data_IF_652332555917
#
_entry.id   IF_652332555917
#
_cell.length_a   1.000
_cell.length_b   1.000
_cell.length_c   1.000
_cell.angle_alpha   90.00
_cell.angle_beta   90.00
_cell.angle_gamma   90.00
#
_symmetry.space_group_name_H-M   'P 1'
#
loop_
_entity.id
_entity.type
_entity.pdbx_description
1 polymer ?
#
# COMPACT_ATOMS: atom_id res chain seq x y z
N UNK A 1 13.66 68.41 38.95
CA UNK A 1 13.46 69.79 38.64
C UNK A 1 12.50 69.34 37.62
N UNK A 2 11.33 69.76 37.54
CA UNK A 2 10.65 71.39 37.07
C UNK A 2 9.88 70.95 35.78
N UNK A 3 8.91 71.21 35.99
CA UNK A 3 7.23 72.10 35.22
C UNK A 3 7.81 72.32 33.67
N UNK A 4 6.20 71.93 33.67
CA UNK A 4 4.90 73.02 33.84
C UNK A 4 4.46 72.75 32.64
N UNK A 5 2.90 72.03 32.47
CA UNK A 5 1.60 72.72 32.48
C UNK A 5 1.58 74.16 31.46
N UNK A 6 0.46 73.76 31.17
CA UNK A 6 -1.03 74.76 31.00
C UNK A 6 -1.73 74.34 29.30
N UNK A 7 -2.66 74.12 29.88
CA UNK A 7 -4.15 74.56 29.94
C UNK A 7 -4.53 74.73 28.23
N UNK A 8 -5.96 74.37 28.06
CA UNK A 8 -7.17 74.85 27.55
C UNK A 8 -7.48 75.19 26.13
N UNK A 9 -8.32 74.49 25.55
CA UNK A 9 -9.80 75.27 25.82
C UNK A 9 -10.94 74.00 24.97
N UNK A 10 -11.98 74.19 26.30
CA UNK A 10 -13.77 73.92 25.79
C UNK A 10 -13.76 74.63 24.29
N UNK A 11 -14.42 73.88 23.22
CA UNK A 11 -15.67 74.35 22.78
C UNK A 11 -16.86 72.72 22.53
N UNK A 12 -17.85 73.26 23.26
CA UNK A 12 -18.98 72.30 23.27
C UNK A 12 -19.48 72.72 21.78
N UNK A 13 -20.00 71.83 21.00
CA UNK A 13 -20.81 71.83 20.00
C UNK A 13 -21.89 70.93 20.11
N UNK A 14 -23.10 71.22 20.47
CA UNK A 14 -23.90 70.24 20.14
C UNK A 14 -24.81 70.10 19.00
N UNK A 15 -24.62 68.64 18.53
CA UNK A 15 -25.57 68.83 17.29
C UNK A 15 -26.49 67.77 17.13
N UNK A 16 -27.99 68.02 17.03
CA UNK A 16 -28.73 67.09 17.14
C UNK A 16 -28.57 65.65 16.40
N UNK A 17 -28.95 64.64 16.74
CA UNK A 17 -29.85 63.25 16.82
C UNK A 17 -30.43 63.40 15.62
N UNK A 18 -29.90 63.22 14.33
CA UNK A 18 -31.00 62.67 13.13
C UNK A 18 -30.88 61.47 13.16
N UNK A 19 -32.21 60.88 13.94
CA UNK A 19 -32.36 59.38 13.21
C UNK A 19 -33.16 58.78 12.10
N UNK A 20 -32.25 59.02 11.46
CA UNK A 20 -32.06 58.56 10.11
C UNK A 20 -32.43 56.83 10.47
N UNK A 21 -33.45 56.31 10.40
CA UNK A 21 -34.03 54.84 10.20
C UNK A 21 -33.41 54.52 8.85
N UNK A 22 -32.34 53.96 8.49
CA UNK A 22 -32.09 53.24 7.70
C UNK A 22 -33.14 51.73 7.56
N UNK A 23 -34.00 51.98 6.78
CA UNK A 23 -34.32 50.76 6.36
C UNK A 23 -33.15 49.66 6.03
N UNK A 24 -32.67 48.70 6.68
CA UNK A 24 -31.82 47.51 5.45
C UNK A 24 -32.53 46.95 4.27
N UNK A 25 -32.03 47.62 3.41
CA UNK A 25 -32.21 46.94 1.99
C UNK A 25 -32.08 45.54 2.32
N UNK A 26 -32.56 44.72 2.40
CA UNK A 26 -32.24 43.28 1.94
C UNK A 26 -31.40 43.09 0.72
N UNK A 27 -30.14 43.28 1.16
CA UNK A 27 -29.71 42.31 0.06
C UNK A 27 -29.45 41.49 -0.94
N UNK A 28 -30.23 42.19 -2.19
CA UNK A 28 -30.38 40.64 -3.08
C UNK A 28 -29.33 40.47 -3.02
N UNK A 29 -29.13 38.78 -3.02
CA UNK A 29 -27.79 38.06 -2.91
C UNK A 29 -27.49 38.02 -4.43
N UNK A 30 -26.40 38.37 -4.43
CA UNK A 30 -26.17 38.65 -5.76
C UNK A 30 -25.89 37.23 -6.45
N UNK A 31 -26.49 37.19 -7.26
CA UNK A 31 -26.52 35.87 -8.01
C UNK A 31 -24.85 35.60 -8.45
N UNK A 32 -24.56 34.53 -7.84
CA UNK A 32 -23.44 33.63 -8.30
C UNK A 32 -22.96 33.66 -10.02
N UNK A 33 -21.55 33.75 -10.31
CA UNK A 33 -21.66 33.59 -11.84
C UNK A 33 -22.22 32.03 -11.88
N UNK A 34 -22.63 31.13 -11.91
CA UNK A 34 -22.85 30.01 -12.43
C UNK A 34 -21.34 29.30 -12.64
N UNK A 35 -21.10 28.14 -11.55
CA UNK A 35 -20.21 27.67 -11.84
C UNK A 35 -20.60 26.64 -13.28
N UNK A 36 -19.36 26.69 -14.66
CA UNK A 36 -19.70 25.95 -15.30
C UNK A 36 -18.93 24.39 -15.70
N UNK A 37 -17.94 24.37 -14.28
CA UNK A 37 -17.49 23.08 -14.46
C UNK A 37 -16.66 23.13 -12.53
N UNK A 38 -15.97 22.10 -12.57
CA UNK A 38 -15.80 21.67 -11.03
C UNK A 38 -14.74 23.05 -10.68
N UNK A 39 -13.86 23.09 -11.45
CA UNK A 39 -12.70 24.33 -11.51
C UNK A 39 -13.33 25.71 -11.27
N UNK A 40 -14.51 26.31 -12.22
CA UNK A 40 -15.13 27.66 -11.71
C UNK A 40 -16.03 27.10 -9.97
N UNK A 41 -16.53 26.17 -9.88
CA UNK A 41 -16.67 25.85 -8.27
C UNK A 41 -16.06 25.92 -7.33
N UNK A 42 -15.12 25.59 -7.44
CA UNK A 42 -14.03 25.26 -6.05
C UNK A 42 -13.53 27.07 -5.97
N UNK A 43 -13.68 27.63 -7.41
CA UNK A 43 -13.10 29.34 -7.26
C UNK A 43 -14.37 30.06 -6.33
N UNK A 44 -15.61 29.93 -6.22
CA UNK A 44 -16.45 30.15 -5.16
C UNK A 44 -16.32 30.45 -4.11
N UNK A 45 -15.75 32.31 -4.03
CA UNK A 45 -15.63 31.71 -2.28
C UNK A 45 -16.56 31.75 -1.12
N UNK A 46 -16.14 30.71 -0.16
CA UNK A 46 -17.16 30.51 0.78
C UNK A 46 -17.73 31.01 1.39
N UNK A 47 -18.87 31.77 1.28
CA UNK A 47 -20.19 31.95 3.00
C UNK A 47 -20.75 30.71 2.70
N UNK A 48 -20.89 29.99 4.47
CA UNK A 48 -21.73 29.42 5.13
C UNK A 48 -23.21 29.26 4.11
N UNK A 49 -23.10 27.76 3.22
CA UNK A 49 -23.80 26.90 2.90
C UNK A 49 -24.61 27.59 1.57
N UNK A 50 -23.40 28.00 0.72
CA UNK A 50 -24.32 28.12 -0.59
C UNK A 50 -25.16 27.41 -1.17
N UNK A 51 -26.40 27.68 -1.63
CA UNK A 51 -27.39 27.15 -2.13
C UNK A 51 -27.05 27.53 -3.54
N UNK A 52 -27.12 26.43 -4.62
CA UNK A 52 -27.64 26.18 -6.22
C UNK A 52 -28.54 26.64 -6.46
N UNK A 53 -28.76 27.79 -7.52
CA UNK A 53 -29.76 27.97 -8.82
C UNK A 53 -29.59 26.56 -9.97
N UNK A 54 -29.92 26.45 -10.74
CA UNK A 54 -30.13 25.47 -11.62
C UNK A 54 -29.31 25.88 -12.46
N UNK A 55 -28.50 24.79 -12.14
CA UNK A 55 -26.82 24.65 -12.66
C UNK A 55 -26.55 23.15 -13.23
N UNK A 56 -25.77 22.44 -14.10
CA UNK A 56 -25.34 21.27 -14.15
C UNK A 56 -23.93 21.35 -14.65
N UNK A 57 -22.73 20.87 -14.23
CA UNK A 57 -21.29 20.75 -14.36
C UNK A 57 -21.12 18.96 -14.70
N UNK A 58 -19.82 18.62 -15.76
CA UNK A 58 -19.42 17.29 -15.96
C UNK A 58 -18.28 16.72 -15.01
N UNK A 59 -18.34 15.64 -14.26
CA UNK A 59 -17.12 15.49 -14.13
C UNK A 59 -16.88 13.89 -14.62
N UNK A 60 -15.64 13.38 -13.79
CA UNK A 60 -15.54 11.74 -13.89
C UNK A 60 -15.68 11.39 -12.48
N UNK A 61 -16.37 10.12 -12.30
CA UNK A 61 -16.27 9.85 -10.82
C UNK A 61 -14.87 8.89 -10.74
N UNK A 62 -14.25 9.33 -9.72
CA UNK A 62 -12.93 8.52 -9.26
C UNK A 62 -12.61 7.89 -7.92
N UNK A 63 -13.94 7.45 -7.23
CA UNK A 63 -13.89 6.70 -5.93
C UNK A 63 -14.43 5.32 -6.91
N UNK A 64 -13.74 4.25 -5.89
CA UNK A 64 -14.19 3.16 -5.89
C UNK A 64 -15.42 2.84 -4.74
N UNK A 65 -16.84 2.23 -5.34
CA UNK A 65 -17.49 2.13 -4.56
C UNK A 65 -17.67 0.26 -4.16
N UNK A 66 -16.79 -0.49 -5.23
CA UNK A 66 -16.41 -1.71 -4.76
C UNK A 66 -14.95 -2.21 -4.01
N UNK A 67 -14.31 -0.64 -3.74
CA UNK A 67 -13.42 -0.97 -2.81
C UNK A 67 -13.87 -0.53 -1.69
N UNK A 68 -14.67 -0.62 -1.25
CA UNK A 68 -15.19 0.25 0.07
C UNK A 68 -14.40 1.34 0.92
N UNK A 69 -13.45 1.88 0.66
CA UNK A 69 -12.74 3.21 1.03
C UNK A 69 -13.34 4.00 0.87
N UNK A 70 -14.45 4.68 0.91
CA UNK A 70 -15.02 5.70 1.02
C UNK A 70 -16.32 5.89 1.91
N UNK A 71 -16.34 6.85 2.29
CA UNK A 71 -17.73 7.23 3.44
C UNK A 71 -19.28 6.99 2.81
N UNK A 72 -19.87 6.21 3.29
CA UNK A 72 -21.25 5.89 2.45
C UNK A 72 -22.07 7.09 2.27
N UNK A 73 -22.42 6.79 0.65
CA UNK A 73 -23.32 8.41 0.36
C UNK A 73 -21.78 8.54 -0.45
N UNK A 74 -20.67 8.93 0.40
CA UNK A 74 -19.93 9.76 -0.67
C UNK A 74 -19.46 9.15 -2.12
N UNK A 75 -19.34 10.26 -3.04
CA UNK A 75 -18.38 10.40 -3.97
C UNK A 75 -17.77 11.14 -4.40
N UNK A 76 -16.39 11.13 -5.01
CA UNK A 76 -15.38 11.66 -5.50
C UNK A 76 -15.61 12.17 -7.01
N UNK A 77 -15.78 12.85 -7.74
CA UNK A 77 -16.08 13.77 -8.87
C UNK A 77 -14.44 14.43 -8.93
N UNK A 78 -14.00 14.00 -10.35
CA UNK A 78 -12.93 15.20 -11.46
C UNK A 78 -13.37 15.45 -12.43
N UNK A 79 -12.33 16.56 -12.54
CA UNK A 79 -12.96 17.84 -13.67
C UNK A 79 -11.79 17.03 -14.97
N UNK A 80 -12.34 16.95 -15.79
CA UNK A 80 -11.56 15.85 -17.23
C UNK A 80 -10.78 16.47 -17.56
N UNK A 81 -9.22 16.50 -17.35
CA UNK A 81 -7.66 16.48 -17.56
C UNK A 81 -7.39 18.14 -16.39
N UNK A 82 -8.07 18.22 -15.43
CA UNK A 82 -7.98 18.86 -14.40
C UNK A 82 -7.24 18.65 -12.87
N UNK A 83 -6.64 19.72 -12.48
CA UNK A 83 -6.30 18.96 -11.44
C UNK A 83 -7.56 19.57 -10.64
N UNK A 84 -8.73 19.17 -10.69
CA UNK A 84 -9.89 20.17 -9.50
C UNK A 84 -10.90 18.77 -9.50
N UNK A 85 -11.34 18.61 -8.07
CA UNK A 85 -12.35 17.39 -8.16
C UNK A 85 -13.11 18.01 -6.58
N UNK A 86 -14.57 17.20 -6.53
CA UNK A 86 -15.10 17.91 -5.36
C UNK A 86 -15.66 16.67 -4.92
N UNK A 87 -16.35 16.54 -3.80
CA UNK A 87 -17.27 15.65 -3.12
C UNK A 87 -17.93 15.66 -3.14
N UNK A 88 -18.99 14.80 -3.13
CA UNK A 88 -20.97 15.00 -3.29
C UNK A 88 -21.22 13.67 -2.07
N UNK A 89 -21.66 14.34 -0.97
CA UNK A 89 -22.47 13.30 -0.15
C UNK A 89 -24.21 13.57 -0.73
N UNK A 90 -24.23 12.18 -1.37
CA UNK A 90 -25.45 11.93 -2.12
C UNK A 90 -26.70 10.93 -0.52
N UNK A 91 -28.11 11.13 -1.07
CA UNK A 91 -28.99 10.60 -0.85
C UNK A 91 -29.40 9.93 -1.42
N UNK A 92 -29.81 8.73 -1.33
CA UNK A 92 -30.31 7.36 -1.84
C UNK A 92 -29.09 6.31 -2.45
N UNK A 93 -29.27 5.98 -2.93
CA UNK A 93 -28.67 4.48 -3.26
C UNK A 93 -27.70 4.81 -4.53
N UNK A 94 -26.50 4.88 -4.58
CA UNK A 94 -25.70 5.12 -5.68
C UNK A 94 -24.79 4.06 -6.25
N UNK A 95 -24.96 3.42 -7.68
CA UNK A 95 -24.35 2.40 -8.34
C UNK A 95 -22.90 3.19 -8.96
N UNK A 96 -22.39 4.31 -9.18
CA UNK A 96 -21.16 4.88 -9.93
C UNK A 96 -20.39 4.42 -9.67
N UNK A 97 -19.20 3.72 -10.62
CA UNK A 97 -18.44 2.89 -10.93
C UNK A 97 -17.13 4.16 -11.38
N UNK A 98 -16.12 3.57 -10.66
CA UNK A 98 -15.23 4.49 -11.53
C UNK A 98 -14.25 4.84 -12.88
N UNK A 99 -14.46 6.07 -13.47
CA UNK A 99 -14.14 6.05 -14.95
C UNK A 99 -16.01 6.41 -15.48
N UNK A 100 -17.04 6.33 -14.66
CA UNK A 100 -18.32 6.89 -15.27
C UNK A 100 -18.46 8.50 -15.34
N UNK A 101 -18.38 9.14 -16.90
CA UNK A 101 -18.77 10.21 -16.67
C UNK A 101 -20.26 10.96 -15.68
N UNK A 102 -20.03 11.85 -15.18
CA UNK A 102 -21.29 12.32 -14.76
C UNK A 102 -21.30 13.76 -15.02
N UNK A 103 -23.02 13.74 -14.78
CA UNK A 103 -23.62 15.12 -15.24
C UNK A 103 -23.94 15.52 -13.81
N UNK A 104 -23.96 16.29 -13.22
CA UNK A 104 -24.55 17.14 -11.66
C UNK A 104 -25.32 17.98 -11.89
N UNK A 105 -26.72 17.19 -11.60
CA UNK A 105 -27.92 18.81 -11.73
C UNK A 105 -27.84 19.10 -10.34
N UNK A 106 -27.14 20.76 -9.81
CA UNK A 106 -26.55 20.79 -8.76
C UNK A 106 -28.21 21.89 -8.36
N UNK A 107 -28.95 21.99 -8.89
CA UNK A 107 -30.52 23.18 -8.71
C UNK A 107 -30.81 22.16 -7.43
N UNK A 108 -30.95 23.62 -6.29
CA UNK A 108 -31.26 23.05 -4.62
C UNK A 108 -30.11 22.39 -3.85
N UNK A 109 -29.20 22.15 -4.12
CA UNK A 109 -28.35 21.16 -3.60
C UNK A 109 -26.64 22.70 -2.84
N UNK A 110 -26.22 21.78 -1.46
CA UNK A 110 -25.81 22.93 -0.74
C UNK A 110 -24.13 22.49 -1.14
N UNK A 111 -23.33 23.54 -1.37
CA UNK A 111 -21.96 23.76 -1.06
C UNK A 111 -21.17 24.08 0.07
N UNK A 112 -20.83 23.26 0.88
CA UNK A 112 -20.39 23.96 2.39
C UNK A 112 -18.61 23.10 2.74
N UNK A 113 -18.15 23.81 3.29
CA UNK A 113 -16.82 23.23 4.00
C UNK A 113 -16.91 22.18 4.95
N UNK A 114 -16.13 21.57 5.08
CA UNK A 114 -16.30 20.08 6.52
C UNK A 114 -15.07 19.87 6.18
N UNK A 115 -14.22 19.97 7.54
CA UNK A 115 -12.96 20.08 8.21
C UNK A 115 -12.22 20.46 6.94
N UNK A 116 -12.04 21.56 6.17
CA UNK A 116 -11.18 21.81 5.28
C UNK A 116 -11.47 21.23 3.46
N UNK A 117 -12.48 20.02 4.00
CA UNK A 117 -12.90 19.56 2.45
C UNK A 117 -14.31 20.45 1.84
N UNK A 118 -14.50 21.00 0.37
CA UNK A 118 -15.50 21.09 -0.45
C UNK A 118 -16.65 20.25 -0.96
N UNK A 119 -17.79 19.73 -0.21
CA UNK A 119 -18.79 19.05 -0.31
C UNK A 119 -19.73 19.42 -0.96
N UNK A 120 -20.72 19.06 -1.80
CA UNK A 120 -21.70 19.12 -2.14
C UNK A 120 -22.85 18.57 -1.44
N UNK A 121 -23.57 19.01 -0.69
CA UNK A 121 -24.56 18.01 -0.14
C UNK A 121 -26.48 18.51 -0.96
N UNK A 122 -26.90 18.16 -0.06
CA UNK A 122 -28.51 17.84 -0.15
C UNK A 122 -28.50 17.55 -1.76
N UNK A 123 -27.61 17.09 -2.01
CA UNK A 123 -27.97 16.24 -3.20
C UNK A 123 -28.51 14.63 -3.61
N UNK A 124 -29.84 14.88 -4.40
CA UNK A 124 -30.12 12.94 -4.89
C UNK A 124 -29.39 12.58 -5.72
N UNK A 125 -29.10 11.25 -5.07
CA UNK A 125 -28.69 10.24 -6.33
C UNK A 125 -29.56 10.41 -8.13
N UNK A 126 -30.63 10.23 -7.89
CA UNK A 126 -30.93 10.69 -9.05
C UNK A 126 -30.87 12.14 -9.91
N UNK A 127 -30.16 12.83 -9.21
CA UNK A 127 -29.65 14.39 -9.68
C UNK A 127 -28.14 14.61 -10.43
N UNK A 128 -27.49 13.29 -10.24
CA UNK A 128 -26.52 12.66 -10.78
C UNK A 128 -26.60 11.85 -11.82
N UNK A 129 -26.56 11.71 -13.52
CA UNK A 129 -27.14 10.71 -14.40
C UNK A 129 -25.62 10.79 -15.09
N UNK A 130 -25.12 9.45 -15.19
CA UNK A 130 -24.37 8.56 -16.13
C UNK A 130 -24.94 8.99 -17.92
N UNK A 131 -23.68 9.92 -18.34
CA UNK A 131 -23.32 9.89 -19.49
C UNK A 131 -23.37 8.45 -20.60
N UNK A 132 -23.27 7.69 -19.96
CA UNK A 132 -22.42 6.55 -20.64
C UNK A 132 -21.19 6.41 -21.49
N UNK A 133 -20.35 7.44 -20.97
CA UNK A 133 -18.74 7.59 -21.20
C UNK A 133 -18.67 7.32 -20.45
N UNK A 134 -17.29 6.36 -20.69
CA UNK A 134 -16.36 5.89 -19.32
C UNK A 134 -14.95 5.90 -19.72
N UNK A 135 -14.37 6.91 -18.98
CA UNK A 135 -12.91 7.74 -18.94
C UNK A 135 -11.89 6.95 -17.99
N UNK A 136 -11.31 6.70 -18.13
CA UNK A 136 -10.06 6.51 -17.23
C UNK A 136 -9.11 7.89 -16.93
N UNK A 137 -9.86 8.12 -15.48
CA UNK A 137 -8.38 9.05 -15.31
C UNK A 137 -7.03 8.55 -14.57
N UNK A 138 -5.99 9.03 -15.22
CA UNK A 138 -4.67 9.39 -14.98
C UNK A 138 -4.45 9.89 -13.84
N UNK A 139 -3.83 9.08 -12.82
CA UNK A 139 -3.32 9.66 -11.46
C UNK A 139 -2.56 11.27 -11.93
N UNK A 140 -2.69 11.95 -10.98
CA UNK A 140 -1.77 13.23 -11.13
C UNK A 140 -0.55 12.62 -10.08
N UNK A 141 0.74 12.23 -11.31
CA UNK A 141 1.65 12.33 -10.61
C UNK A 141 2.12 13.56 -9.47
N UNK A 142 2.87 13.29 -8.05
CA UNK A 142 3.10 14.34 -7.38
C UNK A 142 4.33 13.94 -6.18
N UNK A 143 4.23 14.98 -5.52
CA UNK A 143 4.87 14.80 -4.17
C UNK A 143 4.04 14.55 -2.82
N UNK A 144 4.71 14.08 -2.05
CA UNK A 144 4.11 14.17 -0.42
C UNK A 144 3.79 15.83 0.12
N UNK A 145 5.14 16.88 -1.04
CA UNK A 145 4.96 18.26 -0.36
C UNK A 145 4.00 19.33 -0.87
N UNK A 146 4.04 18.57 -2.33
CA UNK A 146 2.92 19.24 -3.50
C UNK A 146 1.60 18.82 -2.59
N UNK A 147 1.48 17.85 -2.08
CA UNK A 147 0.18 17.79 -1.93
C UNK A 147 -0.11 19.23 -0.47
N UNK A 148 0.80 18.96 0.78
CA UNK A 148 0.42 19.93 1.12
C UNK A 148 0.37 21.19 0.95
N UNK A 149 1.16 21.08 0.49
CA UNK A 149 0.63 23.16 -0.62
C UNK A 149 -0.49 22.92 -0.81
N UNK A 150 -1.05 21.84 -2.14
CA UNK A 150 -2.03 22.38 -3.17
C UNK A 150 -3.47 21.34 -2.75
N UNK A 151 -3.95 20.80 -1.87
CA UNK A 151 -4.28 19.94 -1.57
C UNK A 151 -5.99 20.61 -1.57
N UNK A 152 -5.51 21.90 -1.13
CA UNK A 152 -7.05 22.92 -0.93
C UNK A 152 -7.85 23.44 -2.34
N UNK A 153 -6.52 23.63 -2.84
CA UNK A 153 -6.84 23.95 -4.50
C UNK A 153 -7.46 23.15 -5.46
N UNK A 154 -6.28 21.42 -4.92
CA UNK A 154 -6.97 20.10 -6.00
C UNK A 154 -8.24 20.18 -5.66
N UNK A 155 -8.69 19.82 -4.42
CA UNK A 155 -9.43 19.00 -3.76
C UNK A 155 -9.50 17.24 -3.66
N UNK A 156 -10.02 16.79 -3.69
CA UNK A 156 -10.32 15.48 -3.41
C UNK A 156 -9.91 14.83 -5.14
N UNK A 157 -8.69 15.31 -5.59
CA UNK A 157 -8.24 14.65 -7.35
C UNK A 157 -7.65 12.97 -6.66
N UNK A 158 -7.59 12.27 -7.79
CA UNK A 158 -6.37 11.24 -7.77
C UNK A 158 -5.13 11.37 -8.25
N UNK A 159 -4.15 11.03 -7.09
CA UNK A 159 -2.86 11.05 -7.48
C UNK A 159 -1.95 9.91 -6.86
N UNK A 160 -0.84 9.75 -7.65
CA UNK A 160 0.20 9.06 -7.46
C UNK A 160 1.35 9.29 -6.62
N UNK A 161 1.71 9.17 -6.07
CA UNK A 161 3.21 9.07 -4.88
C UNK A 161 4.06 7.95 -5.26
N UNK A 162 5.62 8.05 -5.56
CA UNK A 162 6.54 7.00 -5.98
C UNK A 162 7.41 6.90 -4.45
N UNK A 163 7.96 6.06 -4.37
CA UNK A 163 9.10 5.50 -3.37
C UNK A 163 8.76 6.33 -2.02
N UNK A 164 7.65 5.75 -1.84
CA UNK A 164 6.99 6.59 0.14
C UNK A 164 7.36 5.37 0.81
N UNK A 165 8.11 5.40 2.05
CA UNK A 165 7.73 4.99 3.25
C UNK A 165 6.44 5.04 3.44
N UNK A 166 6.00 3.59 4.68
CA UNK A 166 4.67 2.92 5.17
C UNK A 166 5.23 3.14 6.22
N UNK A 167 4.51 3.40 7.55
CA UNK A 167 4.73 3.19 8.92
C UNK A 167 2.78 3.46 9.71
N UNK A 168 3.03 3.40 10.95
CA UNK A 168 1.53 3.24 11.75
C UNK A 168 0.84 2.00 11.36
N UNK A 169 -0.31 2.08 11.37
CA UNK A 169 -1.77 1.25 10.99
C UNK A 169 -1.68 0.20 12.42
N UNK A 170 -2.60 -0.41 12.46
CA UNK A 170 -2.44 -1.94 13.50
C UNK A 170 -1.98 -3.14 13.19
N UNK A 171 -1.00 -3.38 14.39
CA UNK A 171 0.17 -4.62 13.86
C UNK A 171 0.26 -4.67 12.76
N UNK A 172 0.81 -3.62 11.43
CA UNK A 172 1.53 -3.50 10.42
C UNK A 172 0.37 -4.04 9.31
N UNK A 173 -0.52 -3.94 9.19
CA UNK A 173 -1.62 -3.64 8.67
C UNK A 173 -1.99 -2.21 8.59
N UNK A 174 -2.66 -2.43 7.43
CA UNK A 174 -3.48 -1.03 6.63
C UNK A 174 -4.47 -0.59 7.44
N UNK A 175 -5.25 -1.31 8.83
CA UNK A 175 -6.22 -0.89 9.58
C UNK A 175 -5.56 0.01 10.31
N UNK A 176 -6.37 1.17 10.55
CA UNK A 176 -6.38 2.49 11.47
C UNK A 176 -5.49 3.63 10.05
N UNK A 177 -4.53 4.54 10.86
CA UNK A 177 -3.72 6.10 10.27
C UNK A 177 -2.97 4.90 9.65
N UNK A 178 -2.27 5.42 8.27
CA UNK A 178 -1.35 5.23 8.17
C UNK A 178 -0.13 6.39 7.72
N UNK A 179 1.53 6.47 7.85
CA UNK A 179 2.17 7.52 7.41
C UNK A 179 2.78 7.05 6.25
N UNK A 180 2.61 7.96 5.15
CA UNK A 180 3.56 8.32 4.13
C UNK A 180 4.74 9.11 4.26
N UNK A 181 6.11 8.59 4.16
CA UNK A 181 6.79 9.59 4.35
C UNK A 181 7.63 9.49 3.09
N UNK A 182 8.30 10.57 2.61
CA UNK A 182 9.41 10.18 0.92
C UNK A 182 10.70 11.40 1.20
N UNK A 183 10.84 10.93 3.08
CA UNK A 183 11.95 11.89 3.41
C UNK A 183 12.07 13.33 3.59
N UNK A 184 11.37 14.35 2.82
CA UNK A 184 10.85 15.60 2.29
C UNK A 184 9.90 15.98 3.21
N UNK A 185 8.63 15.04 3.07
CA UNK A 185 7.01 15.23 3.54
C UNK A 185 6.56 13.99 4.28
N UNK A 186 5.69 14.31 4.67
CA UNK A 186 4.66 13.32 5.31
C UNK A 186 2.95 13.66 5.18
N UNK A 187 2.72 12.43 4.59
CA UNK A 187 1.25 12.90 4.63
C UNK A 187 0.76 11.48 5.08
N UNK A 188 -1.19 11.22 6.05
CA UNK A 188 -1.43 10.11 6.01
C UNK A 188 -2.31 9.40 4.73
N UNK A 189 -3.04 8.44 5.22
CA UNK A 189 -3.44 7.65 4.96
C UNK A 189 -4.19 6.99 5.82
N UNK A 190 -5.86 6.91 5.54
CA UNK A 190 -6.95 6.24 6.56
C UNK A 190 -8.08 5.22 5.77
N UNK A 191 -8.11 4.14 6.46
CA UNK A 191 -9.07 3.20 5.30
C UNK A 191 -10.15 3.11 6.27
N UNK A 192 -11.34 2.95 5.58
CA UNK A 192 -12.60 3.17 6.06
C UNK A 192 -12.46 1.30 6.95
N UNK A 193 -13.27 1.20 8.18
CA UNK A 193 -13.40 0.41 8.84
C UNK A 193 -13.71 -1.26 8.34
N UNK A 194 -14.86 -1.32 7.08
CA UNK A 194 -15.23 -2.36 6.22
C UNK A 194 -14.07 -2.23 4.61
N UNK A 195 -13.44 -1.91 4.61
CA UNK A 195 -12.60 -1.91 3.45
C UNK A 195 -11.74 -3.15 3.52
N UNK A 196 -11.97 -3.99 1.64
CA UNK A 196 -11.60 -4.95 1.40
C UNK A 196 -9.80 -5.50 1.92
N UNK A 197 -9.23 -4.67 1.49
CA UNK A 197 -7.80 -4.68 2.25
C UNK A 197 -6.88 -4.43 3.50
N UNK A 198 -7.82 -4.11 4.24
CA UNK A 198 -7.57 -3.95 6.38
C UNK A 198 -6.71 -4.37 6.48
N UNK A 199 -6.91 -5.80 6.33
CA UNK A 199 -6.16 -7.05 7.25
C UNK A 199 -4.92 -7.25 6.27
N UNK A 200 -4.39 -6.27 5.18
CA UNK A 200 -3.63 -6.86 4.35
C UNK A 200 -2.35 -5.85 5.35
N UNK A 201 -0.95 -7.10 5.37
CA UNK A 201 0.27 -6.73 5.54
C UNK A 201 0.18 -5.47 4.54
N UNK A 202 0.57 -4.26 5.50
CA UNK A 202 1.11 -3.25 5.16
C UNK A 202 2.64 -3.69 4.69
N UNK A 203 3.24 -3.07 3.29
CA UNK A 203 5.01 -3.01 3.23
C UNK A 203 5.82 -2.28 3.55
N UNK A 204 6.62 -1.82 3.97
CA UNK A 204 7.50 -0.99 4.83
C UNK A 204 7.56 0.00 3.54
N UNK A 205 7.54 -0.11 2.47
CA UNK A 205 8.10 1.06 1.57
C UNK A 205 7.00 0.85 -0.04
N UNK A 206 6.53 1.65 -0.36
CA UNK A 206 5.70 1.46 -1.76
C UNK A 206 5.93 2.06 -2.74
N UNK A 207 6.35 1.61 -4.15
CA UNK A 207 7.42 2.05 -5.30
C UNK A 207 6.15 2.99 -5.58
N UNK A 208 4.81 2.93 -5.61
CA UNK A 208 3.98 3.64 -5.81
C UNK A 208 2.64 3.70 -4.99
N UNK A 209 2.20 4.46 -4.93
CA UNK A 209 1.04 5.09 -3.96
C UNK A 209 -0.07 5.88 -3.88
N UNK A 210 -1.54 5.44 -4.86
CA UNK A 210 -2.01 6.04 -5.34
C UNK A 210 -3.33 6.45 -4.57
N UNK A 211 -4.27 7.52 -4.86
CA UNK A 211 -5.15 7.79 -4.39
C UNK A 211 -5.80 8.91 -4.39
N UNK A 212 -7.05 8.97 -3.80
CA UNK A 212 -8.03 10.25 -3.67
C UNK A 212 -6.99 10.99 -2.93
N UNK A 213 -6.84 12.47 -2.96
CA UNK A 213 -6.71 13.16 -1.71
C UNK A 213 -7.58 14.11 -0.78
N UNK A 214 -7.72 13.63 0.29
CA UNK A 214 -8.52 13.88 1.47
C UNK A 214 -7.88 15.67 2.62
N UNK A 215 -8.74 15.99 3.28
CA UNK A 215 -8.46 17.06 4.25
C UNK A 215 -9.13 16.56 5.38
N UNK A 216 -8.56 16.42 6.82
CA UNK A 216 -9.20 16.44 7.65
C UNK A 216 -8.45 17.48 8.73
N UNK A 217 -8.89 18.93 9.29
CA UNK A 217 -8.47 19.63 10.02
C UNK A 217 -7.28 20.11 9.57
N UNK A 218 -6.12 19.94 10.48
CA UNK A 218 -4.74 20.43 9.70
C UNK A 218 -3.95 19.19 9.21
N UNK A 219 -4.95 17.95 8.77
CA UNK A 219 -4.13 16.38 7.86
C UNK A 219 -4.37 16.71 6.77
N UNK A 220 -3.13 16.20 5.79
CA UNK A 220 -3.52 16.00 4.61
C UNK A 220 -3.71 14.10 4.52
N UNK A 221 -4.41 13.68 3.49
CA UNK A 221 -4.35 12.45 3.57
C UNK A 221 -4.44 12.05 2.09
N UNK A 222 -3.69 10.62 1.39
CA UNK A 222 -4.02 10.20 0.09
C UNK A 222 -4.42 8.28 0.57
N UNK A 223 -6.04 8.41 0.28
CA UNK A 223 -6.62 7.25 0.35
C UNK A 223 -6.95 6.36 -0.74
N UNK A 224 -6.30 5.31 -0.45
CA UNK A 224 -6.58 4.41 -1.66
C UNK A 224 -7.68 3.57 -2.24
N UNK A 225 -8.23 3.29 -3.51
CA UNK A 225 -9.67 3.06 -3.38
C UNK A 225 -9.57 1.94 -3.31
N UNK A 226 -8.39 0.91 -3.71
CA UNK A 226 -8.37 -0.32 -3.33
C UNK A 226 -6.91 -0.75 -3.31
N UNK A 227 -6.79 -1.98 -3.18
CA UNK A 227 -5.00 -2.46 -2.80
C UNK A 227 -4.57 -2.46 -4.42
N UNK A 228 -5.07 -2.47 -5.70
CA UNK A 228 -4.23 -2.61 -6.96
C UNK A 228 -3.71 -1.01 -6.67
N UNK A 229 -4.19 0.10 -6.12
CA UNK A 229 -3.73 1.51 -5.79
C UNK A 229 -2.71 1.62 -5.13
N UNK A 230 -1.99 0.49 -4.61
CA UNK A 230 -0.87 0.52 -3.81
C UNK A 230 0.13 -1.13 -4.36
N UNK A 231 1.60 -0.31 -5.07
CA UNK A 231 2.10 -0.82 -5.40
C UNK A 231 3.61 -0.86 -4.37
N UNK A 232 3.64 -2.60 -3.84
CA UNK A 232 4.54 -2.49 -2.82
C UNK A 232 6.26 -2.25 -3.26
N UNK A 233 6.92 -1.54 -2.70
CA UNK A 233 8.21 -1.95 -3.13
C UNK A 233 8.18 -3.10 -2.70
N UNK A 234 9.45 -3.91 -3.06
CA UNK A 234 10.26 -5.44 -2.70
C UNK A 234 10.26 -5.12 -1.60
N UNK A 235 9.75 -5.71 -0.78
CA UNK A 235 10.04 -6.04 1.13
C UNK A 235 10.30 -7.39 0.77
N UNK A 236 11.57 -7.23 1.30
CA UNK A 236 12.34 -8.78 1.14
C UNK A 236 12.16 -9.33 2.60
N UNK A 237 11.63 -10.25 2.93
CA UNK A 237 11.90 -10.82 3.90
C UNK A 237 13.35 -12.12 3.62
N UNK A 238 13.86 -12.12 5.06
CA UNK A 238 14.91 -12.97 4.85
C UNK A 238 14.73 -13.79 5.74
N UNK A 239 14.79 -15.14 5.77
CA UNK A 239 14.94 -16.64 7.02
C UNK A 239 16.73 -16.89 6.50
N UNK A 240 17.52 -16.43 7.70
CA UNK A 240 18.93 -16.86 8.19
C UNK A 240 19.15 -18.08 8.21
N UNK A 241 18.35 -18.68 8.97
CA UNK A 241 17.94 -19.84 9.74
C UNK A 241 18.81 -19.79 10.92
N UNK A 242 19.25 -18.65 11.72
CA UNK A 242 19.78 -18.37 12.84
C UNK A 242 19.04 -18.92 14.50
N UNK A 243 18.00 -18.84 14.04
CA UNK A 243 17.04 -18.71 15.48
C UNK A 243 16.95 -19.93 16.42
N UNK A 244 16.95 -21.01 15.01
CA UNK A 244 16.96 -22.78 16.24
C UNK A 244 17.95 -23.64 15.80
N UNK A 245 17.99 -24.76 16.49
CA UNK A 245 19.21 -25.68 16.48
C UNK A 245 18.82 -27.14 16.56
N UNK A 246 18.97 -27.74 15.59
CA UNK A 246 19.00 -29.18 15.19
C UNK A 246 20.23 -29.96 14.35
N UNK A 247 20.60 -30.67 15.43
CA UNK A 247 21.50 -31.57 15.07
C UNK A 247 21.46 -33.25 14.68
N UNK A 248 20.19 -33.55 14.59
CA UNK A 248 19.79 -34.70 14.06
C UNK A 248 19.13 -34.51 12.43
N UNK A 249 19.20 -35.35 11.65
CA UNK A 249 18.37 -35.58 10.81
C UNK A 249 17.03 -36.12 10.48
N UNK A 250 16.70 -36.72 11.54
CA UNK A 250 15.17 -36.87 11.91
C UNK A 250 14.54 -35.90 11.35
N UNK A 251 13.33 -36.23 11.38
CA UNK A 251 12.35 -35.15 11.12
C UNK A 251 12.11 -33.85 11.94
N UNK A 252 12.01 -32.69 11.92
CA UNK A 252 11.84 -32.30 12.78
C UNK A 252 11.35 -30.38 12.18
N UNK A 253 10.51 -30.03 13.37
CA UNK A 253 9.97 -28.31 13.36
C UNK A 253 10.34 -27.87 13.94
N UNK A 254 11.18 -26.75 13.22
CA UNK A 254 11.93 -25.34 14.19
C UNK A 254 11.38 -24.00 13.90
N UNK A 255 11.07 -23.42 14.72
CA UNK A 255 10.50 -22.15 14.74
C UNK A 255 11.69 -21.30 14.53
N UNK A 256 12.08 -20.43 13.04
CA UNK A 256 12.70 -19.44 12.88
C UNK A 256 12.43 -18.35 12.59
N UNK A 257 12.65 -16.79 12.11
CA UNK A 257 12.33 -15.70 11.47
C UNK A 257 11.04 -15.47 11.30
N UNK A 258 11.37 -16.28 10.05
CA UNK A 258 10.11 -16.20 8.97
C UNK A 258 8.99 -16.86 9.12
N UNK A 259 8.96 -18.00 10.02
CA UNK A 259 8.22 -19.00 10.75
C UNK A 259 8.57 -20.41 10.99
N UNK A 260 7.49 -21.16 11.11
CA UNK A 260 8.04 -22.59 11.47
C UNK A 260 8.17 -23.62 9.86
N UNK A 261 9.22 -24.21 10.21
CA UNK A 261 10.38 -24.47 8.78
C UNK A 261 10.48 -26.56 8.73
N UNK A 262 9.82 -27.51 8.61
CA UNK A 262 10.00 -29.00 8.57
C UNK A 262 11.95 -29.13 7.97
N UNK A 263 12.66 -29.48 8.90
CA UNK A 263 13.74 -30.52 8.94
C UNK A 263 13.77 -31.49 8.68
N UNK A 264 13.76 -32.62 6.98
CA UNK A 264 13.93 -33.75 6.82
C UNK A 264 15.50 -33.93 6.20
N UNK A 265 15.60 -35.12 6.85
CA UNK A 265 17.14 -35.22 6.50
C UNK A 265 18.07 -33.96 6.11
N UNK A 266 18.04 -33.17 7.15
CA UNK A 266 18.79 -32.10 7.12
C UNK A 266 18.92 -31.29 8.60
N UNK A 267 19.95 -30.61 9.11
CA UNK A 267 20.31 -30.33 10.78
C UNK A 267 20.88 -29.21 9.87
N UNK A 268 21.07 -27.86 11.01
CA UNK A 268 21.14 -26.79 11.21
C UNK A 268 22.64 -27.38 11.29
N UNK A 269 23.22 -26.31 10.51
CA UNK A 269 25.44 -26.77 10.57
C UNK A 269 26.07 -25.55 10.73
N UNK A 270 26.75 -25.61 11.84
CA UNK A 270 27.88 -24.44 12.06
C UNK A 270 29.50 -24.45 12.17
N UNK A 271 29.49 -26.17 11.55
CA UNK A 271 31.22 -26.11 11.74
C UNK A 271 31.60 -25.41 10.49
N UNK A 272 33.06 -25.20 10.88
CA UNK A 272 33.92 -24.40 10.15
C UNK A 272 33.87 -24.97 8.57
N UNK A 273 33.74 -26.19 7.96
CA UNK A 273 33.46 -26.54 6.81
C UNK A 273 31.82 -26.80 6.05
N UNK A 274 30.90 -25.94 6.55
CA UNK A 274 29.67 -25.40 6.57
C UNK A 274 29.94 -24.21 5.50
N UNK A 275 29.68 -24.21 4.47
CA UNK A 275 29.10 -22.75 3.61
C UNK A 275 27.60 -22.09 4.42
N UNK A 276 27.92 -21.29 5.32
CA UNK A 276 26.99 -20.39 5.78
C UNK A 276 27.70 -18.55 5.73
N UNK A 277 26.39 -17.93 5.49
CA UNK A 277 26.37 -16.68 6.19
C UNK A 277 26.28 -16.30 7.24
N UNK A 278 27.43 -15.40 8.47
CA UNK A 278 26.75 -15.82 9.92
C UNK A 278 27.40 -16.62 10.98
N UNK A 279 26.68 -17.42 11.52
CA UNK A 279 26.94 -18.43 12.84
C UNK A 279 26.86 -19.84 12.10
N UNK A 280 25.51 -20.12 11.55
CA UNK A 280 24.91 -21.66 10.85
C UNK A 280 24.21 -21.41 9.34
N UNK A 281 24.03 -22.39 8.64
CA UNK A 281 23.20 -22.51 7.57
C UNK A 281 22.44 -24.29 8.11
N UNK A 282 21.68 -24.41 6.90
CA UNK A 282 20.41 -25.65 6.94
C UNK A 282 21.28 -26.34 6.07
N UNK A 283 21.95 -27.53 6.13
CA UNK A 283 22.68 -28.69 5.90
C UNK A 283 21.82 -29.96 5.61
N UNK A 284 21.30 -30.00 4.31
CA UNK A 284 20.64 -30.83 3.62
C UNK A 284 21.42 -32.29 3.17
N UNK A 285 21.04 -33.23 3.34
CA UNK A 285 21.45 -34.41 2.83
C UNK A 285 20.86 -35.71 2.44
N UNK A 286 19.72 -35.98 3.12
CA UNK A 286 19.08 -37.29 2.58
C UNK A 286 19.54 -38.33 2.16
N UNK A 287 18.81 -39.64 2.59
CA UNK A 287 19.01 -40.99 1.73
C UNK A 287 18.25 -41.43 0.99
N UNK A 288 18.34 -42.83 -0.03
CA UNK A 288 17.85 -42.92 -0.90
C UNK A 288 17.77 -44.88 -0.07
N UNK A 289 18.05 -44.72 0.81
CA UNK A 289 17.96 -46.58 2.03
C UNK A 289 16.60 -46.72 2.46
N UNK A 290 16.58 -47.32 3.47
CA UNK A 290 15.45 -47.65 3.74
C UNK A 290 14.56 -46.63 4.73
N UNK A 291 15.33 -45.76 5.20
CA UNK A 291 14.85 -44.74 5.75
C UNK A 291 13.76 -43.28 4.74
N UNK A 292 14.22 -43.28 3.06
CA UNK A 292 13.76 -42.75 2.23
C UNK A 292 14.01 -41.42 2.42
N UNK A 293 14.97 -40.70 3.22
CA UNK A 293 14.62 -39.30 3.41
C UNK A 293 15.40 -38.26 2.12
N UNK A 294 14.75 -37.68 1.85
CA UNK A 294 14.65 -36.70 0.60
C UNK A 294 15.41 -35.43 0.73
N UNK A 295 16.18 -35.34 1.87
CA UNK A 295 16.89 -34.13 2.61
C UNK A 295 16.18 -32.93 1.82
N UNK A 296 15.51 -32.22 3.07
CA UNK A 296 14.30 -31.49 2.28
C UNK A 296 14.11 -30.31 3.47
N UNK A 297 13.68 -29.42 3.32
CA UNK A 297 13.40 -28.06 3.99
C UNK A 297 12.53 -27.08 3.61
N UNK A 298 11.44 -27.52 4.51
CA UNK A 298 10.07 -27.19 3.55
C UNK A 298 9.07 -25.56 4.79
N UNK A 299 8.89 -24.99 4.26
CA UNK A 299 8.09 -23.73 4.99
C UNK A 299 6.48 -24.73 5.39
N UNK A 300 6.15 -24.15 6.72
CA UNK A 300 4.68 -24.56 7.11
C UNK A 300 4.25 -23.51 7.47
N UNK A 301 4.33 -22.44 6.71
CA UNK A 301 3.14 -21.44 7.17
C UNK A 301 3.10 -20.64 5.42
N UNK A 302 2.34 -20.25 5.07
CA UNK A 302 1.76 -19.50 3.63
C UNK A 302 2.73 -18.14 3.93
N UNK A 303 3.36 -17.60 2.37
CA UNK A 303 3.58 -16.41 2.00
C UNK A 303 2.82 -15.97 1.10
N UNK A 304 1.95 -14.45 1.26
CA UNK A 304 1.16 -14.02 0.14
C UNK A 304 1.81 -12.89 -0.88
N UNK A 305 1.94 -13.16 -1.91
CA UNK A 305 2.13 -12.50 -3.18
C UNK A 305 3.77 -12.38 -3.49
N UNK A 306 4.46 -13.35 -3.14
CA UNK A 306 5.81 -13.31 -3.40
C UNK A 306 6.05 -13.32 -4.90
N UNK A 307 6.90 -12.27 -5.43
CA UNK A 307 6.92 -12.32 -6.54
C UNK A 307 8.49 -12.95 -7.26
N UNK A 308 9.35 -12.95 -6.20
CA UNK A 308 10.68 -13.31 -6.12
C UNK A 308 11.11 -14.17 -5.23
N UNK A 309 12.34 -14.96 -5.39
CA UNK A 309 13.26 -15.62 -4.42
C UNK A 309 14.24 -15.70 -4.27
N UNK A 310 15.70 -15.35 -4.02
CA UNK A 310 16.77 -15.52 -3.92
C UNK A 310 16.86 -17.09 -2.60
N UNK A 311 18.39 -17.47 -2.57
CA UNK A 311 18.36 -18.74 -2.11
C UNK A 311 20.06 -18.78 -2.44
N UNK A 312 20.62 -18.53 -0.91
CA UNK A 312 22.09 -18.84 -1.26
C UNK A 312 22.26 -19.83 -0.74
N UNK A 313 23.47 -20.93 -1.96
CA UNK A 313 23.01 -22.45 -1.30
C UNK A 313 24.92 -22.95 -1.72
N UNK A 314 25.50 -23.72 -1.65
CA UNK A 314 26.77 -24.59 -1.84
C UNK A 314 27.20 -25.82 -1.10
N UNK A 315 27.99 -26.57 -1.74
CA UNK A 315 28.19 -27.63 -1.35
C UNK A 315 28.75 -27.78 -0.06
N UNK A 316 28.70 -28.64 1.02
CA UNK A 316 29.27 -29.19 2.18
C UNK A 316 31.29 -29.71 1.02
N UNK A 317 31.89 -29.04 1.26
CA UNK A 317 33.28 -29.36 0.94
C UNK A 317 33.96 -30.46 1.36
N UNK A 318 33.94 -31.35 1.76
CA UNK A 318 33.93 -33.37 2.17
C UNK A 318 34.74 -33.31 0.78
N UNK A 319 35.44 -34.57 0.98
CA UNK A 319 36.22 -35.01 -0.53
C UNK A 319 35.61 -35.83 -1.50
N UNK A 320 34.62 -36.63 -0.65
CA UNK A 320 33.43 -37.09 -1.52
C UNK A 320 32.59 -36.55 -2.60
N UNK A 321 31.84 -34.92 -1.96
CA UNK A 321 31.36 -34.33 -2.25
C UNK A 321 31.85 -33.54 -3.39
N UNK A 322 33.25 -32.73 -3.47
CA UNK A 322 34.00 -32.89 -4.35
C UNK A 322 34.46 -33.16 -5.50
N UNK A 323 34.56 -34.65 -5.07
CA UNK A 323 35.04 -35.50 -5.94
C UNK A 323 33.83 -36.43 -7.21
N UNK A 324 32.27 -35.55 -6.86
CA UNK A 324 31.56 -35.97 -7.31
C UNK A 324 31.38 -36.13 -8.61
N UNK A 325 31.38 -36.92 -9.79
CA UNK A 325 30.98 -36.35 -10.90
C UNK A 325 29.46 -36.31 -11.38
N UNK A 326 28.55 -36.80 -10.87
CA UNK A 326 27.41 -36.84 -10.74
C UNK A 326 26.39 -35.47 -10.22
N UNK A 327 25.83 -34.71 -11.53
CA UNK A 327 24.86 -33.83 -11.26
C UNK A 327 24.89 -33.42 -9.41
N UNK A 328 24.57 -32.47 -8.90
CA UNK A 328 24.61 -31.91 -7.62
C UNK A 328 23.61 -31.13 -7.80
N UNK A 329 22.12 -31.45 -7.31
CA UNK A 329 21.07 -30.51 -7.34
C UNK A 329 20.29 -30.42 -6.36
N UNK A 330 19.20 -28.75 -6.20
CA UNK A 330 18.13 -29.02 -5.65
C UNK A 330 16.87 -28.48 -6.52
N UNK A 331 15.81 -29.45 -6.36
CA UNK A 331 14.81 -28.95 -6.62
C UNK A 331 14.18 -28.12 -5.69
N UNK A 332 13.79 -26.56 -6.63
CA UNK A 332 13.08 -25.71 -5.91
C UNK A 332 11.28 -26.18 -5.71
N UNK A 333 10.35 -26.04 -5.29
CA UNK A 333 9.20 -26.37 -5.26
C UNK A 333 8.45 -25.73 -4.69
N UNK A 334 7.23 -25.08 -5.54
CA UNK A 334 5.73 -24.59 -4.64
C UNK A 334 5.01 -25.17 -4.52
N UNK A 335 3.81 -24.81 -3.53
CA UNK A 335 2.61 -24.94 -3.00
C UNK A 335 1.86 -24.12 -2.98
N UNK A 336 0.69 -24.01 -4.37
CA UNK A 336 -0.19 -22.93 -3.52
C UNK A 336 -1.72 -23.50 -2.80
N UNK A 337 -1.29 -24.59 -2.53
CA UNK A 337 -2.94 -25.53 -1.85
C UNK A 337 -2.53 -25.66 -0.07
N UNK A 338 -1.57 -25.08 0.46
CA UNK A 338 -1.53 -24.82 1.91
C UNK A 338 -0.44 -26.06 2.49
N UNK A 339 0.43 -26.36 1.40
CA UNK A 339 1.76 -27.67 1.23
C UNK A 339 1.31 -29.53 1.05
N UNK A 340 -0.15 -29.08 0.67
CA UNK A 340 -0.73 -30.57 -0.03
C UNK A 340 -0.39 -30.98 -1.25
N UNK A 341 -0.37 -30.69 -2.43
CA UNK A 341 0.70 -30.69 -3.29
C UNK A 341 2.11 -29.80 -4.07
N UNK A 342 2.76 -30.34 -4.49
CA UNK A 342 4.19 -29.12 -4.51
C UNK A 342 4.29 -29.61 -6.08
N UNK A 343 4.94 -28.05 -6.99
CA UNK A 343 5.29 -28.83 -8.25
C UNK A 343 6.91 -28.09 -8.35
N UNK A 344 7.82 -28.38 -9.40
CA UNK A 344 8.29 -27.65 -9.30
C UNK A 344 8.71 -26.53 -10.28
N UNK A 345 9.23 -25.81 -9.45
CA UNK A 345 9.57 -24.22 -9.80
C UNK A 345 10.82 -23.90 -10.35
N UNK A 346 11.89 -24.56 -10.14
CA UNK A 346 13.20 -24.55 -10.56
C UNK A 346 13.90 -25.74 -9.79
N UNK A 347 15.06 -26.01 -10.70
CA UNK A 347 16.29 -26.65 -10.66
C UNK A 347 17.77 -25.66 -10.22
N UNK A 348 18.35 -26.14 -9.10
CA UNK A 348 19.54 -25.17 -8.93
C UNK A 348 20.87 -26.56 -9.27
N UNK A 349 21.36 -26.13 -9.66
CA UNK A 349 22.71 -26.84 -10.01
C UNK A 349 23.89 -26.04 -9.22
N UNK A 350 24.49 -26.97 -8.36
CA UNK A 350 25.62 -26.76 -7.23
C UNK A 350 26.64 -26.68 -7.83
N UNK A 351 27.52 -26.31 -8.12
CA UNK A 351 29.06 -25.57 -8.03
C UNK A 351 29.48 -26.53 -7.00
N UNK A 352 29.96 -27.73 -7.10
CA UNK A 352 30.73 -28.41 -6.09
C UNK A 352 32.44 -28.41 -5.81
N UNK A 353 32.50 -27.37 -7.18
CA UNK A 353 34.68 -27.06 -6.86
C UNK A 353 34.31 -25.38 -5.88
N UNK A 354 32.78 -24.82 -6.02
CA UNK A 354 32.55 -23.25 -5.27
C UNK A 354 33.09 -23.47 -3.78
N UNK A 355 33.73 -22.54 -3.13
CA UNK A 355 33.75 -22.28 -2.05
C UNK A 355 33.39 -21.19 -0.95
N UNK A 356 32.37 -20.70 -1.91
CA UNK A 356 31.62 -19.46 -1.25
C UNK A 356 30.04 -19.77 -1.37
N UNK A 357 29.23 -19.93 -0.95
CA UNK A 357 27.27 -19.73 -0.89
C UNK A 357 27.13 -18.97 -2.53
N UNK A 358 26.66 -18.94 -3.23
CA UNK A 358 26.28 -18.57 -4.44
C UNK A 358 24.57 -18.63 -4.37
N UNK A 359 24.38 -17.42 -5.16
CA UNK A 359 22.76 -16.95 -4.70
C UNK A 359 22.36 -16.87 -6.36
N UNK A 360 21.20 -17.92 -6.32
CA UNK A 360 20.53 -17.21 -7.51
C UNK A 360 18.89 -17.06 -7.44
N UNK A 361 18.58 -16.41 -7.92
CA UNK A 361 17.36 -15.68 -8.15
C UNK A 361 16.44 -16.10 -8.77
N UNK A 362 15.03 -16.49 -8.07
CA UNK A 362 14.13 -17.44 -9.13
C UNK A 362 12.66 -16.40 -9.26
N UNK A 363 12.05 -16.47 -10.53
CA UNK A 363 10.96 -15.87 -10.51
C UNK A 363 9.78 -16.58 -10.06
N UNK A 364 8.75 -16.05 -8.68
CA UNK A 364 7.92 -17.02 -8.58
C UNK A 364 6.65 -16.60 -8.76
N UNK A 365 6.12 -14.82 -9.22
CA UNK A 365 5.43 -14.44 -9.64
C UNK A 365 3.80 -14.59 -9.33
N UNK A 366 3.71 -15.36 -7.92
CA UNK A 366 2.55 -15.15 -6.95
C UNK A 366 1.63 -13.90 -7.59
N UNK A 367 -0.07 -14.18 -7.35
CA UNK A 367 -0.56 -12.87 -7.66
C UNK A 367 -0.73 -12.31 -5.99
N UNK A 368 -0.97 -11.12 -6.04
CA UNK A 368 -1.31 -10.51 -5.19
C UNK A 368 -1.95 -11.07 -3.98
N UNK A 369 -2.69 -11.89 -4.36
CA UNK A 369 -3.82 -12.81 -3.00
C UNK A 369 -3.28 -14.44 -3.09
N UNK A 370 -2.66 -14.58 -3.98
CA UNK A 370 -2.02 -15.91 -3.88
C UNK A 370 -0.65 -16.68 -2.90
N UNK A 371 -1.75 -17.41 -2.16
CA UNK A 371 -0.87 -17.98 -0.99
C UNK A 371 0.34 -18.90 -1.69
N UNK A 372 1.37 -19.09 -1.01
CA UNK A 372 2.31 -19.94 -1.58
C UNK A 372 3.52 -20.48 -0.52
N UNK A 373 3.57 -21.49 -0.43
CA UNK A 373 4.86 -22.44 0.26
C UNK A 373 5.82 -22.78 -0.45
N UNK A 374 6.89 -22.73 -0.30
CA UNK A 374 8.54 -22.96 -1.13
C UNK A 374 9.03 -24.58 -0.34
N UNK A 375 9.57 -25.52 -0.95
CA UNK A 375 10.42 -25.88 -0.27
C UNK A 375 11.67 -26.51 -1.04
N UNK A 376 12.95 -27.03 -0.32
CA UNK A 376 13.86 -27.35 -1.37
C UNK A 376 14.36 -28.53 -0.59
N UNK A 377 14.63 -29.70 -2.17
CA UNK A 377 14.68 -30.59 -1.89
C UNK A 377 15.91 -31.19 -3.02
N UNK A 378 16.88 -32.19 -1.39
CA UNK A 378 17.88 -32.75 -2.63
C UNK A 378 17.44 -33.64 -3.52
N UNK A 379 17.59 -33.11 -4.69
CA UNK A 379 17.33 -34.09 -5.48
C UNK A 379 18.69 -34.83 -6.37
N UNK A 380 19.90 -34.55 -6.20
CA UNK A 380 21.02 -34.95 -6.50
C UNK A 380 21.22 -36.71 -6.47
N UNK A 381 21.73 -37.07 -7.57
CA UNK A 381 22.59 -38.07 -7.78
C UNK A 381 22.95 -38.87 -6.41
N UNK A 382 22.50 -40.03 -5.76
CA UNK A 382 23.16 -41.01 -4.91
C UNK A 382 24.24 -41.14 -4.60
N UNK A 383 25.14 -41.18 -3.87
CA UNK A 383 26.22 -42.17 -3.72
C UNK A 383 26.05 -43.62 -3.80
N UNK A 384 27.23 -44.30 -4.23
CA UNK A 384 27.04 -46.00 -3.75
C UNK A 384 26.61 -46.35 -2.36
N UNK A 385 26.36 -45.03 -1.49
CA UNK A 385 26.10 -45.81 0.10
C UNK A 385 24.87 -45.49 0.02
N UNK A 386 24.08 -44.77 -0.70
CA UNK A 386 22.64 -44.22 -0.98
C UNK A 386 22.65 -42.73 -0.07
N UNK A 387 23.71 -42.15 0.06
CA UNK A 387 23.53 -41.19 0.94
C UNK A 387 23.34 -40.23 -0.27
N UNK A 388 23.04 -38.74 -0.47
CA UNK A 388 23.24 -37.88 -1.64
C UNK A 388 24.14 -36.75 -1.10
N UNK A 389 25.13 -36.04 -2.11
CA UNK A 389 25.74 -35.17 -1.36
C UNK A 389 24.90 -34.02 -0.68
N UNK A 390 25.80 -33.98 0.55
CA UNK A 390 25.58 -32.74 1.56
C UNK A 390 25.48 -30.87 1.03
N UNK A 391 24.52 -30.69 0.94
CA UNK A 391 24.47 -29.25 0.44
C UNK A 391 24.03 -28.34 1.10
N UNK A 392 24.41 -27.20 1.53
CA UNK A 392 23.86 -26.22 2.76
C UNK A 392 23.25 -25.36 1.60
N UNK A 393 21.88 -25.02 2.40
CA UNK A 393 20.79 -23.74 2.06
C UNK A 393 20.96 -22.84 2.78
N UNK A 394 21.14 -21.06 2.71
CA UNK A 394 21.26 -20.26 3.27
C UNK A 394 20.75 -18.75 3.01
N UNK A 395 20.61 -18.00 3.75
CA UNK A 395 19.75 -16.61 3.62
C UNK A 395 18.90 -16.73 2.24
N UNK A 396 17.67 -17.41 2.66
CA UNK A 396 16.39 -17.39 1.65
C UNK A 396 15.29 -16.14 1.64
N UNK A 397 15.82 -15.53 0.76
CA UNK A 397 15.15 -14.15 0.92
C UNK A 397 13.77 -14.36 -0.13
N UNK A 398 12.78 -14.03 0.61
CA UNK A 398 11.60 -14.13 -0.28
C UNK A 398 11.13 -11.98 -0.99
N UNK A 399 10.55 -11.83 -1.40
CA UNK A 399 10.32 -10.68 -2.80
C UNK A 399 8.51 -10.52 -2.95
N UNK A 400 8.42 -9.84 -2.51
CA UNK A 400 6.77 -9.14 -2.46
C UNK A 400 6.60 -8.38 -3.62
#
# INVERSE_FOLDING_TARGET
MMNRALRRSLAIILLLSVWACSKSEDATPVPLSKPQNITGLRKVQQSDDLKFGATAIKGIVISDAAGGNMEAGMVAVQEEGKDAAILLQLSGDSNFAKGDEVTLNLEGASLSSREGELVISDLSASAVEKTGRSVEVTPKATTLSDIVVNAEFWGPILVKVSDVNLSGGTEGRFEGEVVLRDGIGAVYSMLQPNTAFTDINMPAMANSYTGIVRISGDKFYINPRNIEDIVGGVTETTEDFEDASNTSYDVKELSFKSGVWTLDGAITAATAADMKNGAQSVRMQGTVGNDKRNGMVSMNFDLQGVKGLKVSHGIYPASAEVANMNPTTIDVEISKDGGNTYTLLQQLTIDVQSKVLVTDEIAVNAAANEQVRIRFVNSSTPFANNNRPRINIDDVVFQF
#
